data_IF_536059873050
#
_entry.id   IF_536059873050
#
_cell.length_a   1.000
_cell.length_b   1.000
_cell.length_c   1.000
_cell.angle_alpha   90.00
_cell.angle_beta   90.00
_cell.angle_gamma   90.00
#
_symmetry.space_group_name_H-M   'P 1'
#
loop_
_entity.id
_entity.type
_entity.pdbx_description
1 polymer ?
#
# COMPACT_ATOMS: atom_id res chain seq x y z
N UNK A 1 20.52 27.39 -44.80
CA UNK A 1 19.17 27.75 -44.72
C UNK A 1 17.90 26.33 -44.48
N UNK A 2 17.93 25.90 -45.32
CA UNK A 2 17.13 24.57 -45.40
C UNK A 2 17.47 23.29 -44.29
N UNK A 3 18.70 23.46 -44.26
CA UNK A 3 19.01 22.32 -43.23
C UNK A 3 18.79 22.77 -41.56
N UNK A 4 18.60 24.14 -41.23
CA UNK A 4 17.66 24.25 -39.96
C UNK A 4 16.65 24.25 -40.45
N UNK A 5 16.26 24.15 -40.71
CA UNK A 5 14.30 24.45 -41.09
C UNK A 5 13.60 22.72 -40.81
N UNK A 6 14.69 21.68 -41.63
CA UNK A 6 14.43 20.66 -41.24
C UNK A 6 15.10 20.18 -39.82
N UNK A 7 15.77 20.66 -39.09
CA UNK A 7 16.02 19.61 -38.04
C UNK A 7 14.70 20.58 -36.95
N UNK A 8 14.93 22.01 -37.37
CA UNK A 8 14.15 22.36 -36.24
C UNK A 8 11.97 21.93 -36.25
N UNK A 9 11.56 21.36 -37.49
CA UNK A 9 10.55 20.43 -37.90
C UNK A 9 10.72 19.03 -37.13
N UNK A 10 11.91 18.72 -36.98
CA UNK A 10 12.28 16.97 -36.54
C UNK A 10 12.25 17.46 -35.10
N UNK A 11 12.36 18.63 -34.04
CA UNK A 11 12.45 18.43 -32.93
C UNK A 11 11.40 18.68 -32.36
N UNK A 12 10.25 19.56 -32.98
CA UNK A 12 8.88 19.69 -32.77
C UNK A 12 7.93 18.59 -32.67
N UNK A 13 8.41 17.75 -33.76
CA UNK A 13 7.62 16.01 -34.15
C UNK A 13 8.01 15.06 -33.02
N UNK A 14 8.94 15.33 -32.02
CA UNK A 14 9.22 14.22 -31.21
C UNK A 14 9.19 14.67 -29.52
N UNK A 15 8.24 16.02 -29.64
CA UNK A 15 7.84 16.49 -28.37
C UNK A 15 6.31 15.65 -27.75
N UNK A 16 5.95 14.48 -28.32
CA UNK A 16 4.62 14.10 -28.47
C UNK A 16 4.76 12.65 -27.57
N UNK A 17 5.62 12.06 -27.61
CA UNK A 17 5.68 10.79 -27.66
C UNK A 17 5.65 10.95 -25.34
N UNK A 18 4.44 10.48 -25.07
CA UNK A 18 3.91 10.58 -23.52
C UNK A 18 4.51 8.76 -23.20
N UNK A 19 5.32 8.30 -22.60
CA UNK A 19 5.55 7.06 -22.35
C UNK A 19 4.36 6.71 -20.76
N UNK A 20 2.98 6.15 -20.97
CA UNK A 20 2.62 5.21 -19.74
C UNK A 20 3.00 4.24 -19.61
N UNK A 21 3.66 4.31 -18.20
CA UNK A 21 4.38 2.77 -17.88
C UNK A 21 2.74 1.78 -17.22
N UNK A 22 2.62 0.71 -17.98
CA UNK A 22 1.33 0.23 -17.22
C UNK A 22 2.47 -0.99 -16.49
N UNK A 23 2.55 -0.89 -15.21
CA UNK A 23 2.93 -1.67 -14.23
C UNK A 23 1.83 -2.86 -13.71
N UNK A 24 2.21 -3.63 -13.68
CA UNK A 24 1.15 -4.95 -12.63
C UNK A 24 1.47 -4.88 -11.34
N UNK A 25 1.07 -3.94 -10.50
CA UNK A 25 0.77 -4.12 -8.93
C UNK A 25 0.33 -5.43 -8.43
N UNK A 26 0.52 -6.00 -7.36
CA UNK A 26 0.04 -7.24 -6.87
C UNK A 26 -1.60 -6.46 -6.11
N UNK A 27 -2.37 -7.35 -6.84
CA UNK A 27 -3.84 -7.23 -5.66
C UNK A 27 -3.88 -7.73 -4.15
N UNK A 28 -3.79 -6.69 -3.51
CA UNK A 28 -4.06 -7.01 -2.08
C UNK A 28 -5.54 -7.54 -1.14
N UNK A 29 -5.88 -8.41 -0.57
CA UNK A 29 -7.46 -8.84 -0.20
C UNK A 29 -7.60 -7.47 0.64
N UNK A 30 -8.52 -6.86 0.58
CA UNK A 30 -9.22 -6.22 1.51
C UNK A 30 -9.37 -6.22 2.87
N UNK A 31 -9.15 -5.69 4.04
CA UNK A 31 -9.61 -6.48 5.37
C UNK A 31 -10.92 -6.63 5.39
N UNK A 32 -11.55 -7.76 5.94
CA UNK A 32 -13.02 -7.75 6.15
C UNK A 32 -13.55 -6.89 7.23
N UNK A 33 -13.72 -6.08 7.32
CA UNK A 33 -14.13 -4.62 8.10
C UNK A 33 -14.77 -3.39 7.16
N UNK A 34 -15.77 -2.93 7.80
CA UNK A 34 -15.86 -1.90 6.81
C UNK A 34 -15.24 -0.51 7.43
N UNK A 35 -14.83 -0.68 8.65
CA UNK A 35 -13.59 0.66 8.57
C UNK A 35 -12.49 -0.15 9.62
N UNK A 36 -11.73 0.85 9.41
CA UNK A 36 -10.25 0.78 9.45
C UNK A 36 -10.38 0.96 11.76
N UNK A 37 -9.79 0.32 12.52
CA UNK A 37 -9.42 0.47 13.95
C UNK A 37 -9.36 1.66 14.80
N UNK A 38 -8.71 2.35 13.37
CA UNK A 38 -8.20 3.97 13.81
C UNK A 38 -8.49 4.50 12.80
N UNK A 39 -8.57 6.15 12.32
CA UNK A 39 -8.45 6.67 11.16
C UNK A 39 -7.43 6.15 9.94
N UNK A 40 -7.66 6.48 8.85
CA UNK A 40 -6.52 5.68 7.83
C UNK A 40 -4.99 6.75 7.67
N UNK A 41 -5.26 7.90 8.08
CA UNK A 41 -4.02 8.63 8.41
C UNK A 41 -3.21 7.98 9.05
N UNK A 42 -3.47 7.72 10.51
CA UNK A 42 -3.47 7.41 12.10
C UNK A 42 -2.74 5.82 11.77
N UNK A 43 -3.16 5.38 11.03
CA UNK A 43 -3.16 3.70 10.40
C UNK A 43 -1.89 3.96 9.87
N UNK A 44 -1.53 4.39 8.58
CA UNK A 44 -0.72 5.12 7.64
C UNK A 44 0.43 5.41 7.94
N UNK A 45 0.86 5.50 9.67
CA UNK A 45 1.46 6.46 10.16
C UNK A 45 2.09 5.14 11.26
N UNK A 46 1.40 5.14 11.95
CA UNK A 46 1.92 4.31 13.55
C UNK A 46 1.28 2.85 13.22
N UNK A 47 0.67 2.53 12.21
CA UNK A 47 0.48 0.68 11.96
C UNK A 47 1.44 0.19 13.03
N UNK A 48 2.98 0.17 12.30
CA UNK A 48 3.92 -0.64 12.77
C UNK A 48 3.91 -0.97 13.84
N UNK A 49 3.58 0.86 15.09
CA UNK A 49 3.93 0.39 16.43
C UNK A 49 2.72 -0.11 17.13
N UNK A 50 1.79 -0.08 16.75
CA UNK A 50 0.82 -0.48 16.95
C UNK A 50 0.88 -2.08 17.12
N UNK A 51 1.58 -2.69 16.07
CA UNK A 51 1.95 -4.32 16.20
C UNK A 51 3.27 -4.91 16.88
N UNK A 52 4.52 -3.42 16.49
CA UNK A 52 5.57 -3.73 17.76
C UNK A 52 4.66 -3.75 19.25
N UNK A 53 4.51 -2.65 19.61
CA UNK A 53 4.06 -2.82 20.97
C UNK A 53 2.95 -3.93 21.05
N UNK A 54 2.16 -3.86 20.70
CA UNK A 54 1.06 -5.00 21.15
C UNK A 54 1.62 -6.36 20.94
N UNK A 55 2.35 -6.60 19.95
CA UNK A 55 3.68 -7.97 19.99
C UNK A 55 4.31 -7.69 21.65
N UNK A 56 4.60 -7.16 21.85
CA UNK A 56 5.22 -7.28 22.90
C UNK A 56 4.60 -7.45 24.08
N UNK A 57 3.35 -6.69 24.50
CA UNK A 57 2.11 -6.33 25.63
C UNK A 57 1.79 -8.12 25.32
N UNK A 58 1.14 -8.73 24.47
CA UNK A 58 0.17 -10.30 24.40
C UNK A 58 1.10 -11.00 24.62
N UNK A 59 2.56 -11.13 23.30
CA UNK A 59 3.11 -12.24 23.29
C UNK A 59 4.21 -12.29 24.42
N UNK A 60 4.87 -11.12 24.71
CA UNK A 60 6.23 -11.56 26.07
C UNK A 60 5.73 -11.46 27.20
N UNK A 61 4.71 -10.11 27.14
CA UNK A 61 4.25 -9.99 28.89
C UNK A 61 2.99 -10.84 29.13
N UNK A 62 2.09 -11.35 27.74
CA UNK A 62 0.73 -12.32 28.39
C UNK A 62 -0.37 -11.42 28.62
N UNK A 63 -0.34 -10.12 28.26
CA UNK A 63 -1.44 -8.70 28.26
C UNK A 63 -2.36 -9.08 27.40
N UNK A 64 -3.72 -9.80 27.92
CA UNK A 64 -4.30 -9.65 26.56
C UNK A 64 -5.60 -8.54 26.64
N UNK A 65 -4.86 -7.23 25.80
CA UNK A 65 -6.27 -6.38 25.56
C UNK A 65 -7.29 -6.40 24.51
N UNK A 66 -8.19 -5.88 24.43
CA UNK A 66 -9.37 -5.69 23.10
C UNK A 66 -9.24 -4.86 22.49
N UNK A 67 -8.48 -3.81 22.66
CA UNK A 67 -8.63 -2.86 21.54
C UNK A 67 -7.21 -3.15 21.09
N UNK A 68 -6.38 -2.91 20.05
CA UNK A 68 -5.85 -3.61 19.26
C UNK A 68 -4.87 -4.57 18.83
N UNK A 69 -5.96 -5.61 19.63
CA UNK A 69 -5.67 -7.08 19.94
C UNK A 69 -5.09 -7.58 18.69
N UNK A 70 -3.75 -8.44 18.47
CA UNK A 70 -3.21 -9.28 17.28
C UNK A 70 -4.04 -10.36 16.65
N UNK A 71 -4.88 -10.92 17.47
CA UNK A 71 -5.88 -11.51 16.78
C UNK A 71 -6.96 -10.91 16.28
N UNK A 72 -7.63 -9.89 16.70
CA UNK A 72 -8.58 -8.63 15.76
C UNK A 72 -8.08 -8.45 14.87
N UNK A 73 -6.51 -8.01 14.89
CA UNK A 73 -6.02 -7.37 13.34
C UNK A 73 -5.80 -8.84 12.18
N UNK A 74 -5.68 -9.59 12.77
CA UNK A 74 -5.29 -10.85 11.97
C UNK A 74 -6.55 -11.33 11.42
N UNK A 75 -7.53 -11.36 12.11
CA UNK A 75 -9.73 -11.95 12.08
C UNK A 75 -10.05 -10.65 10.91
N UNK A 76 -9.37 -9.57 10.44
CA UNK A 76 -9.62 -8.69 9.50
C UNK A 76 -9.01 -8.81 8.70
N UNK A 77 -7.01 -8.52 8.51
CA UNK A 77 -6.42 -8.73 7.74
C UNK A 77 -5.56 -9.62 7.45
N UNK A 78 -5.95 -10.98 7.49
CA UNK A 78 -5.05 -12.30 6.36
C UNK A 78 -6.44 -12.78 5.68
N UNK A 79 -6.20 -12.85 4.97
CA UNK A 79 -6.62 -14.21 3.97
C UNK A 79 -7.13 -15.59 4.38
N UNK A 80 -8.24 -15.86 4.23
CA UNK A 80 -8.41 -17.38 4.83
C UNK A 80 -8.58 -18.38 3.69
N UNK A 81 -7.97 -17.28 2.70
CA UNK A 81 -8.23 -18.50 0.97
C UNK A 81 -6.59 -19.18 0.92
N UNK A 82 -6.44 -20.10 0.24
CA UNK A 82 -5.35 -21.14 0.45
C UNK A 82 -4.05 -20.40 -0.79
N UNK A 83 -4.58 -19.66 -1.45
CA UNK A 83 -3.85 -18.65 -2.70
C UNK A 83 -3.28 -17.48 -2.02
N UNK A 84 -3.80 -17.36 -0.82
CA UNK A 84 -3.21 -16.14 -0.01
C UNK A 84 -3.67 -14.92 -0.65
N UNK A 85 -5.16 -14.92 -1.77
CA UNK A 85 -5.80 -13.30 -1.70
C UNK A 85 -7.13 -13.40 -1.56
#
# INVERSE_FOLDING_TARGET
MTQRLAIALLMILSLTASSIADVTLPSYPKGKGEHCVEPTDVMRRDHFEYLMHHRQISVHLGVRSKRHSLVGCVDCHASQADDGT
#
